data_IF_349521493434
#
_entry.id   IF_349521493434
#
_cell.length_a   1.000
_cell.length_b   1.000
_cell.length_c   1.000
_cell.angle_alpha   90.00
_cell.angle_beta   90.00
_cell.angle_gamma   90.00
#
_symmetry.space_group_name_H-M   'P 1'
#
loop_
_entity.id
_entity.type
_entity.pdbx_description
1 polymer ?
#
# COMPACT_ATOMS: atom_id res chain seq x y z
N UNK A 1 -11.10 27.94 1.55
CA UNK A 1 -11.40 26.90 1.59
C UNK A 1 -10.22 25.57 1.46
N UNK A 2 -10.82 24.47 2.26
CA UNK A 2 -9.28 23.07 2.51
C UNK A 2 -10.08 22.00 1.77
N UNK A 3 -9.04 21.44 0.76
CA UNK A 3 -9.23 19.98 0.48
C UNK A 3 -8.51 19.41 0.72
N UNK A 4 -9.14 18.10 0.83
CA UNK A 4 -9.01 16.53 1.50
C UNK A 4 -9.06 15.33 0.42
N UNK A 5 -8.04 14.46 0.27
CA UNK A 5 -8.13 13.30 0.13
C UNK A 5 -7.92 12.52 0.73
N UNK A 6 -8.98 11.51 1.44
CA UNK A 6 -8.61 10.91 2.33
C UNK A 6 -8.65 9.09 1.49
N UNK A 7 -7.80 8.16 1.58
CA UNK A 7 -7.37 7.14 0.68
C UNK A 7 -7.28 6.49 2.41
N UNK A 8 -8.51 5.26 1.88
CA UNK A 8 -8.62 4.58 2.89
C UNK A 8 -8.13 2.96 2.52
N UNK A 9 -6.94 2.70 2.49
CA UNK A 9 -7.03 1.61 1.72
C UNK A 9 -7.01 0.07 2.49
N UNK A 10 -7.53 -0.96 1.71
CA UNK A 10 -7.78 -2.29 3.25
C UNK A 10 -8.90 -2.64 3.15
N UNK A 11 -10.00 -1.85 3.34
CA UNK A 11 -11.47 -1.74 4.03
C UNK A 11 -12.15 -2.45 2.60
N UNK A 12 -12.24 -2.04 1.83
CA UNK A 12 -13.13 -2.92 0.52
C UNK A 12 -12.73 -4.44 0.20
N UNK A 13 -13.87 -5.37 0.47
CA UNK A 13 -13.39 -6.71 0.85
C UNK A 13 -14.55 -7.58 -0.02
N UNK A 14 -14.37 -8.75 -0.54
CA UNK A 14 -15.37 -9.71 -1.44
C UNK A 14 -16.21 -10.15 0.12
N UNK A 15 -17.05 -10.40 -0.54
CA UNK A 15 -18.59 -11.35 0.29
C UNK A 15 -17.67 -12.38 1.02
N UNK A 16 -18.19 -12.57 2.36
CA UNK A 16 -17.91 -13.78 3.12
C UNK A 16 -18.69 -14.33 3.54
N UNK A 17 -18.68 -15.47 3.65
CA UNK A 17 -19.61 -16.76 4.17
C UNK A 17 -20.12 -16.68 5.68
N UNK A 18 -19.14 -16.79 6.59
CA UNK A 18 -19.76 -15.90 7.59
C UNK A 18 -20.31 -15.05 8.23
N UNK A 19 -20.51 -13.72 7.15
CA UNK A 19 -20.89 -12.63 7.58
C UNK A 19 -22.00 -12.56 6.51
N UNK A 20 -22.89 -14.05 6.13
CA UNK A 20 -23.96 -14.13 5.74
C UNK A 20 -24.35 -13.16 3.64
N UNK A 21 -22.84 -13.58 3.13
CA UNK A 21 -22.68 -13.01 1.83
C UNK A 21 -22.16 -11.50 1.82
N UNK A 22 -22.19 -11.06 3.14
CA UNK A 22 -21.78 -9.57 2.69
C UNK A 22 -20.16 -9.49 3.09
N UNK A 23 -19.73 -8.19 2.90
CA UNK A 23 -18.41 -7.36 3.03
C UNK A 23 -18.29 -7.22 4.47
N UNK A 24 -16.83 -7.06 4.93
CA UNK A 24 -16.84 -6.73 6.12
C UNK A 24 -17.40 -5.14 6.23
N UNK A 25 -16.88 -4.16 5.23
CA UNK A 25 -17.50 -2.81 4.93
C UNK A 25 -18.86 -2.90 4.98
N UNK A 26 -19.80 -4.08 4.39
CA UNK A 26 -21.32 -3.96 4.57
C UNK A 26 -21.48 -3.95 6.51
N UNK A 27 -21.02 -4.43 6.93
CA UNK A 27 -21.58 -5.45 8.73
C UNK A 27 -20.85 -4.13 9.63
N UNK A 28 -19.67 -3.34 9.07
CA UNK A 28 -19.07 -2.56 9.93
C UNK A 28 -19.92 -1.35 10.52
N UNK A 29 -19.81 -0.44 11.51
CA UNK A 29 -21.01 0.41 11.72
C UNK A 29 -19.64 1.63 11.06
N UNK A 30 -20.12 2.22 10.17
CA UNK A 30 -19.33 3.32 9.85
C UNK A 30 -20.23 4.81 9.49
N UNK A 31 -20.78 4.92 10.40
CA UNK A 31 -21.43 6.25 10.12
C UNK A 31 -21.22 7.75 10.05
N UNK A 32 -19.31 7.82 9.69
CA UNK A 32 -19.13 8.81 9.49
C UNK A 32 -18.68 9.10 8.00
N UNK A 33 -18.76 7.85 7.62
CA UNK A 33 -18.32 7.18 5.93
C UNK A 33 -19.77 7.05 5.04
N UNK A 34 -20.65 6.68 6.02
CA UNK A 34 -22.32 6.94 5.48
C UNK A 34 -22.76 8.16 5.74
N UNK A 35 -22.51 9.28 6.63
CA UNK A 35 -22.64 10.63 6.49
C UNK A 35 -21.89 11.12 5.28
N UNK A 36 -20.58 10.96 4.77
CA UNK A 36 -20.26 11.58 3.29
C UNK A 36 -20.75 11.04 2.39
N UNK A 37 -21.28 9.88 2.16
CA UNK A 37 -21.99 9.00 1.16
C UNK A 37 -23.67 9.68 1.15
N UNK A 38 -23.74 10.11 2.17
CA UNK A 38 -25.29 10.69 2.45
C UNK A 38 -25.11 11.96 1.81
N UNK A 39 -24.08 13.00 1.98
CA UNK A 39 -24.28 14.54 2.62
C UNK A 39 -24.11 14.67 0.77
N UNK A 40 -23.25 13.69 0.06
CA UNK A 40 -22.33 13.87 -1.18
C UNK A 40 -22.80 13.13 -2.66
N UNK A 41 -21.74 13.01 -3.15
CA UNK A 41 -21.52 12.14 -4.54
C UNK A 41 -21.08 10.91 -3.92
N UNK A 42 -21.96 9.54 -4.07
CA UNK A 42 -21.26 8.15 -4.14
C UNK A 42 -20.95 7.38 -5.64
N UNK A 43 -19.62 7.05 -5.37
CA UNK A 43 -19.71 6.36 -6.89
C UNK A 43 -18.63 5.67 -7.33
N UNK A 44 -18.37 4.75 -8.50
CA UNK A 44 -17.60 4.62 -8.73
C UNK A 44 -16.30 5.15 -9.08
N UNK A 45 -14.60 4.90 -9.35
CA UNK A 45 -13.76 5.27 -9.73
C UNK A 45 -13.25 4.26 -10.83
N UNK A 46 -13.45 4.62 -11.79
CA UNK A 46 -12.81 4.07 -13.08
C UNK A 46 -11.19 4.41 -12.92
N UNK A 47 -10.24 3.08 -12.94
CA UNK A 47 -9.23 3.81 -13.42
C UNK A 47 -8.65 2.85 -14.82
N UNK A 48 -7.72 3.80 -15.81
CA UNK A 48 -7.68 2.67 -16.74
C UNK A 48 -7.17 1.52 -17.19
N UNK A 49 -7.60 0.41 -17.52
CA UNK A 49 -7.17 -0.71 -17.44
C UNK A 49 -5.93 -1.07 -17.81
N UNK A 50 -4.92 -0.96 -17.36
CA UNK A 50 -4.04 -1.88 -17.86
C UNK A 50 -3.86 -3.26 -17.11
N UNK A 51 -3.61 -4.48 -17.73
CA UNK A 51 -3.95 -5.77 -17.24
C UNK A 51 -2.33 -6.01 -16.65
N UNK A 52 -1.79 -5.55 -16.41
CA UNK A 52 -0.64 -6.05 -16.28
C UNK A 52 0.22 -5.22 -14.78
N UNK A 53 -0.37 -3.95 -14.78
CA UNK A 53 0.57 -2.86 -13.45
C UNK A 53 -0.59 -3.07 -12.33
N UNK A 54 0.12 -3.66 -11.28
CA UNK A 54 -0.93 -3.52 -10.03
C UNK A 54 0.39 -3.44 -9.14
N UNK A 55 -0.44 -2.77 -7.68
CA UNK A 55 0.89 -2.28 -6.81
C UNK A 55 0.35 -1.01 -6.40
N UNK A 56 0.76 -0.68 -4.84
CA UNK A 56 0.29 0.31 -3.71
C UNK A 56 0.56 1.23 -4.62
N UNK A 57 0.10 2.08 -4.61
CA UNK A 57 0.02 3.61 -4.86
C UNK A 57 -0.73 3.67 -6.56
N UNK A 58 -1.02 3.19 -7.39
CA UNK A 58 -1.50 3.05 -8.94
C UNK A 58 -2.75 3.95 -8.38
N UNK A 59 -3.61 3.67 -7.33
CA UNK A 59 -5.39 4.52 -7.34
C UNK A 59 -4.35 5.92 -6.65
N UNK A 60 -3.37 6.02 -5.98
CA UNK A 60 -2.80 7.31 -5.34
C UNK A 60 -2.25 8.13 -6.36
N UNK A 61 -1.84 7.66 -7.31
CA UNK A 61 -1.11 8.23 -8.58
C UNK A 61 -2.74 8.71 -9.46
N UNK A 62 -3.17 8.07 -9.70
CA UNK A 62 -4.41 8.21 -10.62
C UNK A 62 -5.24 9.49 -9.87
N UNK A 63 -5.86 9.20 -8.20
CA UNK A 63 -6.39 10.58 -7.93
C UNK A 63 -5.89 11.51 -7.70
N UNK A 64 -4.35 11.66 -7.64
CA UNK A 64 -3.64 13.08 -7.68
C UNK A 64 -3.39 13.27 -9.10
N UNK A 65 -4.19 12.91 -10.00
CA UNK A 65 -4.31 13.29 -11.30
C UNK A 65 -3.46 12.81 -12.27
N UNK A 66 -2.18 12.05 -11.87
CA UNK A 66 -1.29 11.79 -12.74
C UNK A 66 -1.91 10.60 -13.78
N UNK A 67 -1.38 10.83 -14.52
CA UNK A 67 -1.75 8.86 -15.80
C UNK A 67 -0.75 8.24 -15.18
N UNK A 68 -1.39 6.99 -14.31
CA UNK A 68 -0.57 5.68 -14.75
C UNK A 68 0.35 5.40 -15.27
N UNK A 69 -0.28 5.52 -16.73
CA UNK A 69 0.84 4.40 -17.67
C UNK A 69 2.17 5.79 -17.70
N UNK A 70 1.84 6.43 -17.83
CA UNK A 70 3.27 7.52 -17.85
C UNK A 70 3.64 7.65 -16.31
N UNK A 71 3.37 8.25 -15.33
CA UNK A 71 3.73 7.85 -14.03
C UNK A 71 4.38 6.91 -13.09
N UNK A 72 3.15 5.66 -13.01
CA UNK A 72 3.52 4.73 -12.28
C UNK A 72 4.10 3.36 -12.48
N UNK A 73 5.30 3.24 -12.29
CA UNK A 73 6.30 2.79 -12.99
C UNK A 73 6.27 1.23 -11.97
N UNK A 74 5.75 1.79 -10.22
CA UNK A 74 5.49 0.21 -9.28
C UNK A 74 5.82 0.99 -7.95
N UNK A 75 5.66 0.31 -6.94
CA UNK A 75 5.88 0.81 -5.85
C UNK A 75 7.14 1.09 -5.53
N UNK A 76 8.48 0.67 -5.83
CA UNK A 76 9.93 0.78 -5.58
C UNK A 76 10.35 1.80 -5.56
N UNK A 77 9.99 3.39 -6.52
CA UNK A 77 10.29 4.39 -6.42
C UNK A 77 9.62 5.10 -5.50
N UNK A 78 8.55 4.91 -4.86
CA UNK A 78 8.25 5.58 -4.23
C UNK A 78 8.54 5.45 -2.43
N UNK A 79 8.60 3.74 -2.25
CA UNK A 79 9.63 3.53 -0.93
C UNK A 79 11.09 4.09 -1.17
N UNK A 80 11.74 4.12 -1.95
CA UNK A 80 12.81 5.20 -2.02
C UNK A 80 12.75 6.80 -1.96
N UNK A 81 11.64 7.34 -2.32
CA UNK A 81 11.52 8.48 -2.17
C UNK A 81 11.29 8.63 -0.74
N UNK A 82 10.26 7.86 0.49
CA UNK A 82 9.98 7.60 1.30
C UNK A 82 11.54 7.87 2.01
N UNK A 83 12.02 6.98 1.94
CA UNK A 83 13.46 6.48 2.95
C UNK A 83 14.73 7.48 2.67
N UNK A 84 14.34 8.75 1.78
CA UNK A 84 15.10 9.68 1.17
C UNK A 84 16.69 9.26 0.29
N UNK A 85 16.06 8.33 -0.18
CA UNK A 85 17.81 7.15 -1.38
C UNK A 85 17.22 7.90 -2.42
N UNK A 86 18.27 8.56 -2.96
CA UNK A 86 18.56 9.14 -4.47
C UNK A 86 18.21 7.96 -5.13
N UNK A 87 17.59 7.94 -6.27
CA UNK A 87 17.83 6.80 -7.12
C UNK A 87 18.00 7.64 -8.66
N UNK A 88 18.77 7.43 -9.33
CA UNK A 88 19.68 8.27 -10.73
C UNK A 88 18.02 7.62 -11.81
N UNK A 89 18.33 8.13 -12.91
CA UNK A 89 17.34 8.25 -13.97
C UNK A 89 17.44 6.50 -14.85
N UNK A 90 18.67 5.84 -14.35
CA UNK A 90 19.21 4.67 -15.08
C UNK A 90 19.06 3.66 -13.99
N UNK A 91 18.59 4.07 -12.39
CA UNK A 91 18.44 3.07 -11.67
C UNK A 91 17.16 2.52 -11.59
N UNK A 92 16.97 1.20 -10.87
CA UNK A 92 15.98 0.93 -10.47
C UNK A 92 15.83 0.01 -9.43
N UNK A 93 14.60 0.96 -8.69
CA UNK A 93 14.26 0.49 -7.04
C UNK A 93 13.52 -0.63 -7.81
N UNK A 94 14.26 -1.40 -6.33
CA UNK A 94 13.02 -2.72 -6.18
C UNK A 94 12.45 -2.68 -4.86
N UNK A 95 11.01 -3.18 -4.44
CA UNK A 95 10.96 -3.59 -3.09
C UNK A 95 11.96 -4.90 -2.89
N UNK A 96 11.74 -4.60 -1.40
CA UNK A 96 13.10 -5.66 -0.92
C UNK A 96 11.79 -6.17 -0.35
N UNK A 97 11.37 -7.39 0.17
CA UNK A 97 10.29 -8.06 0.83
C UNK A 97 11.34 -9.56 1.86
N UNK A 98 11.04 -9.06 2.68
CA UNK A 98 12.04 -10.74 3.52
C UNK A 98 10.52 -11.62 3.60
N UNK A 99 11.05 -12.55 3.34
CA UNK A 99 9.91 -13.54 3.25
C UNK A 99 10.19 -14.99 4.06
N UNK A 100 9.10 -15.73 4.51
CA UNK A 100 9.63 -16.97 5.13
C UNK A 100 8.95 -18.20 3.57
N UNK A 101 10.43 -18.57 3.33
CA UNK A 101 9.77 -19.96 2.46
C UNK A 101 10.58 -21.42 2.95
N UNK A 102 9.52 -22.24 2.60
CA UNK A 102 9.49 -23.71 2.81
C UNK A 102 9.62 -24.44 1.89
N UNK A 103 10.40 -25.79 2.29
CA UNK A 103 10.47 -27.07 1.17
C UNK A 103 8.83 -27.44 1.33
N UNK A 104 8.51 -28.00 -0.06
CA UNK A 104 7.19 -28.91 -0.50
C UNK A 104 7.55 -30.00 0.00
N UNK A 105 6.86 -30.26 1.35
CA UNK A 105 6.62 -31.71 2.36
C UNK A 105 5.66 -32.78 0.57
N UNK A 106 6.53 -33.38 -0.07
CA UNK A 106 6.30 -34.24 -0.60
C UNK A 106 5.94 -35.93 0.52
N UNK A 107 4.78 -36.83 0.31
CA UNK A 107 4.25 -37.62 1.34
C UNK A 107 5.88 -38.30 1.41
N UNK A 108 6.32 -38.56 2.53
CA UNK A 108 7.32 -39.41 2.90
C UNK A 108 8.88 -38.68 2.80
N UNK A 109 8.75 -37.79 2.97
CA UNK A 109 9.84 -36.26 3.22
C UNK A 109 9.60 -35.86 4.74
N UNK A 110 11.20 -35.89 5.45
CA UNK A 110 10.89 -35.54 6.49
C UNK A 110 10.89 -33.70 6.51
N UNK A 111 10.77 -32.95 5.55
CA UNK A 111 10.77 -31.33 5.26
C UNK A 111 11.53 -30.81 6.10
N UNK A 112 12.52 -29.73 5.18
CA UNK A 112 13.32 -29.23 6.12
C UNK A 112 14.15 -27.93 4.94
N UNK A 113 13.80 -26.45 5.69
CA UNK A 113 15.46 -25.74 4.98
C UNK A 113 16.17 -26.07 4.01
N UNK A 114 16.97 -26.93 5.53
CA UNK A 114 18.10 -28.12 4.65
C UNK A 114 18.34 -28.25 3.49
N UNK A 115 17.17 -28.83 3.10
CA UNK A 115 16.93 -29.87 1.55
C UNK A 115 16.71 -28.69 0.74
N UNK A 116 16.55 -27.65 1.21
CA UNK A 116 16.28 -26.76 -0.23
C UNK A 116 17.81 -26.31 -0.40
N UNK A 117 18.53 -26.56 -1.51
CA UNK A 117 19.77 -25.90 -2.31
C UNK A 117 20.07 -25.07 -2.90
N UNK A 118 18.45 -24.53 -3.56
CA UNK A 118 18.35 -23.63 -4.50
C UNK A 118 16.64 -23.19 -4.73
N UNK A 119 16.30 -21.70 -4.98
CA UNK A 119 14.91 -21.49 -4.93
C UNK A 119 14.53 -22.15 -6.84
N UNK A 120 13.66 -22.95 -6.51
CA UNK A 120 12.46 -23.86 -7.28
C UNK A 120 11.63 -24.39 -7.08
N UNK A 121 11.17 -25.49 -7.70
CA UNK A 121 9.76 -26.07 -7.40
C UNK A 121 9.37 -26.66 -6.51
N UNK A 122 10.32 -27.14 -5.80
CA UNK A 122 10.27 -27.22 -4.11
C UNK A 122 9.94 -26.77 -3.29
N UNK A 123 9.92 -25.47 -4.07
CA UNK A 123 9.76 -24.33 -2.44
C UNK A 123 8.61 -23.57 -2.51
N UNK A 124 8.03 -23.62 -0.97
CA UNK A 124 6.41 -22.51 -1.26
C UNK A 124 7.01 -21.49 -0.23
N UNK A 125 6.16 -20.39 -0.56
CA UNK A 125 5.73 -19.40 -0.01
C UNK A 125 5.39 -19.85 1.09
N UNK A 126 6.00 -19.49 2.11
CA UNK A 126 5.25 -19.82 3.39
C UNK A 126 4.48 -18.66 4.59
N UNK A 127 5.30 -17.62 4.14
CA UNK A 127 4.65 -16.26 4.52
C UNK A 127 5.34 -15.54 4.12
N UNK A 128 4.70 -14.21 3.47
CA UNK A 128 5.24 -13.26 2.42
C UNK A 128 5.48 -11.79 3.81
N UNK A 129 5.43 -11.83 5.12
CA UNK A 129 5.67 -10.60 5.96
C UNK A 129 6.89 -11.42 6.95
N UNK A 130 7.45 -12.66 6.88
CA UNK A 130 7.83 -13.47 7.64
C UNK A 130 7.24 -13.48 9.34
N UNK A 131 6.13 -13.89 9.49
CA UNK A 131 5.32 -13.66 10.91
C UNK A 131 5.77 -12.27 11.37
N UNK A 132 5.45 -11.13 10.31
CA UNK A 132 5.31 -9.79 10.67
C UNK A 132 6.45 -10.10 11.77
N UNK A 133 7.48 -10.26 11.22
CA UNK A 133 8.82 -9.46 11.86
C UNK A 133 9.26 -8.46 12.26
N UNK A 134 9.63 -8.00 13.68
CA UNK A 134 10.00 -6.86 13.88
C UNK A 134 10.58 -5.99 13.02
N UNK A 135 10.85 -3.92 13.07
CA UNK A 135 11.98 -3.65 12.39
C UNK A 135 13.11 -3.83 13.06
N UNK A 136 13.34 -3.95 14.35
CA UNK A 136 14.62 -4.60 15.03
C UNK A 136 15.09 -5.73 14.66
N UNK A 137 14.60 -6.47 14.56
CA UNK A 137 15.16 -7.93 13.75
C UNK A 137 14.95 -8.23 12.43
N UNK A 138 14.73 -7.45 11.25
CA UNK A 138 14.75 -7.16 10.47
C UNK A 138 16.02 -6.11 9.79
N UNK A 139 16.01 -5.35 11.13
CA UNK A 139 17.32 -4.52 10.33
C UNK A 139 18.65 -5.05 10.15
N UNK A 140 18.59 -6.11 11.80
CA UNK A 140 19.99 -6.97 11.66
C UNK A 140 20.19 -7.99 10.52
N UNK A 141 18.75 -8.38 9.84
CA UNK A 141 19.17 -9.34 8.33
C UNK A 141 19.41 -8.55 6.97
N UNK A 142 19.06 -7.46 7.07
CA UNK A 142 19.15 -6.83 5.86
C UNK A 142 20.42 -6.79 6.05
N UNK A 143 20.90 -5.77 7.26
CA UNK A 143 22.45 -5.19 7.35
C UNK A 143 23.70 -6.33 7.06
N UNK A 144 23.35 -7.51 7.63
CA UNK A 144 24.06 -9.13 7.12
C UNK A 144 23.93 -9.11 5.50
N UNK A 145 22.85 -9.02 4.84
CA UNK A 145 22.73 -8.93 3.34
C UNK A 145 23.28 -8.07 3.04
N UNK A 146 23.26 -6.70 3.10
CA UNK A 146 24.15 -5.37 2.36
C UNK A 146 25.76 -5.76 2.58
N UNK A 147 25.89 -6.17 3.97
CA UNK A 147 27.18 -6.77 3.92
C UNK A 147 28.06 -7.91 2.73
N UNK A 148 27.43 -8.50 2.24
CA UNK A 148 27.81 -9.58 2.23
C UNK A 148 27.34 -9.79 0.31
N UNK A 149 26.12 -9.25 -0.02
CA UNK A 149 25.76 -9.17 -1.26
C UNK A 149 25.51 -7.46 -1.83
N UNK A 150 25.72 -6.52 -0.94
CA UNK A 150 25.87 -5.01 -1.22
C UNK A 150 26.95 -4.70 -2.58
N UNK A 151 27.23 -3.92 -3.16
CA UNK A 151 28.21 -3.33 -4.26
C UNK A 151 28.20 -1.95 -4.52
N UNK A 152 28.85 -1.60 -4.78
CA UNK A 152 28.53 -0.02 -5.68
C UNK A 152 26.93 0.29 -6.91
N UNK A 153 26.86 -1.03 -7.51
CA UNK A 153 25.74 -1.33 -8.55
C UNK A 153 24.39 -1.91 -7.48
N UNK A 154 24.48 -2.50 -6.37
CA UNK A 154 23.79 -3.20 -5.11
C UNK A 154 23.42 -2.27 -3.68
N UNK A 155 22.36 -1.81 -3.58
CA UNK A 155 22.25 -0.86 -2.24
C UNK A 155 21.23 -1.67 -1.56
N UNK A 156 20.94 -1.99 -0.76
CA UNK A 156 19.87 -2.42 0.57
C UNK A 156 19.48 -1.42 1.07
N UNK A 157 18.61 -1.00 1.43
CA UNK A 157 17.86 0.19 2.55
C UNK A 157 16.91 -0.59 3.60
N UNK A 158 17.34 -0.62 4.79
CA UNK A 158 16.39 -0.89 5.91
C UNK A 158 14.76 -0.03 5.82
N UNK A 159 14.22 -1.12 5.78
CA UNK A 159 12.57 0.20 5.98
C UNK A 159 11.90 -0.36 7.00
N UNK A 160 10.63 -0.78 7.07
CA UNK A 160 9.91 -1.11 7.86
C UNK A 160 9.25 -2.43 8.41
N UNK A 161 9.47 -2.95 9.23
CA UNK A 161 9.26 -4.72 9.48
C UNK A 161 9.61 -5.88 8.45
N UNK A 162 8.81 -6.29 7.56
CA UNK A 162 9.39 -7.22 6.43
C UNK A 162 9.70 -5.85 4.97
N UNK A 163 9.58 -5.22 4.93
CA UNK A 163 9.36 -4.29 3.93
C UNK A 163 10.61 -3.40 3.75
N UNK A 164 11.59 -3.79 3.04
CA UNK A 164 12.65 -2.99 2.46
C UNK A 164 13.25 -2.24 0.96
N UNK A 165 13.98 -1.78 0.49
CA UNK A 165 14.42 -1.42 0.17
C UNK A 165 15.86 -1.66 -1.45
N UNK A 166 15.61 -2.13 -2.16
CA UNK A 166 16.92 -2.66 -2.93
C UNK A 166 17.04 -1.51 -4.49
N UNK A 167 18.18 -0.94 -4.45
CA UNK A 167 18.50 -0.11 -5.37
C UNK A 167 19.67 -0.57 -5.96
N UNK A 168 19.04 -0.79 -7.65
CA UNK A 168 20.00 -1.37 -8.85
C UNK A 168 20.43 -0.34 -9.60
N UNK A 169 21.96 0.44 -9.40
CA UNK A 169 22.61 1.38 -10.26
C UNK A 169 22.81 0.52 -11.33
N UNK A 170 22.36 1.09 -12.35
CA UNK A 170 22.33 1.53 -14.15
C UNK A 170 21.30 -0.04 -14.21
N UNK A 171 20.20 -0.44 -13.36
CA UNK A 171 19.94 -1.88 -13.95
C UNK A 171 18.83 -1.71 -14.53
N UNK A 172 18.12 -3.04 -14.97
CA UNK A 172 17.62 -3.58 -16.34
C UNK A 172 15.67 -3.15 -15.90
N UNK A 173 15.02 -2.51 -16.29
CA UNK A 173 13.92 -1.90 -15.40
C UNK A 173 13.03 -2.56 -16.60
N UNK A 174 12.76 -3.84 -17.08
CA UNK A 174 11.77 -4.71 -17.66
C UNK A 174 11.86 -6.19 -17.09
N UNK A 175 12.52 -6.63 -16.00
CA UNK A 175 12.48 -7.70 -15.15
C UNK A 175 10.79 -7.27 -14.91
N UNK A 176 10.20 -8.34 -14.65
CA UNK A 176 8.47 -8.04 -14.03
C UNK A 176 9.02 -9.60 -13.04
N UNK A 177 8.72 -9.28 -11.81
CA UNK A 177 8.23 -9.51 -10.70
C UNK A 177 7.51 -9.67 -9.89
N UNK A 178 6.67 -10.35 -9.11
CA UNK A 178 5.86 -11.24 -8.42
C UNK A 178 5.58 -10.32 -7.33
N UNK A 179 4.09 -9.83 -6.77
CA UNK A 179 4.41 -9.39 -5.30
C UNK A 179 4.14 -10.64 -4.18
N UNK A 180 4.75 -11.06 -3.24
CA UNK A 180 4.70 -12.42 -2.07
C UNK A 180 3.51 -12.45 -2.02
N UNK A 181 2.57 -11.46 -1.90
CA UNK A 181 1.62 -11.77 -1.00
C UNK A 181 0.53 -12.72 -2.02
N UNK A 182 1.03 -12.50 -3.48
CA UNK A 182 -0.01 -13.51 -4.24
C UNK A 182 0.76 -14.97 -4.05
N UNK A 183 1.62 -15.44 -3.51
CA UNK A 183 2.65 -16.56 -3.62
C UNK A 183 2.24 -17.23 -2.24
N UNK A 184 1.76 -16.81 -0.96
CA UNK A 184 1.62 -17.51 0.29
C UNK A 184 0.29 -18.72 -0.05
N UNK A 185 1.42 -19.76 0.43
CA UNK A 185 1.00 -21.24 0.41
C UNK A 185 1.10 -22.07 -1.24
N UNK A 186 1.92 -21.26 -2.23
CA UNK A 186 2.14 -21.61 -3.80
C UNK A 186 3.68 -22.10 -3.84
N UNK A 187 3.64 -22.34 -4.85
CA UNK A 187 5.37 -23.06 -5.14
C UNK A 187 5.38 -21.55 -5.74
N UNK A 188 6.75 -21.27 -5.52
CA UNK A 188 7.28 -20.13 -6.54
C UNK A 188 8.08 -20.10 -7.31
N UNK A 189 8.22 -21.13 -8.03
CA UNK A 189 8.95 -21.29 -9.17
C UNK A 189 8.10 -20.65 -10.55
N UNK A 190 6.47 -20.87 -10.31
CA UNK A 190 6.10 -19.40 -12.04
C UNK A 190 6.46 -18.36 -11.66
N UNK A 191 7.13 -17.94 -10.34
CA UNK A 191 6.25 -16.46 -10.07
C UNK A 191 7.96 -15.85 -9.79
N UNK A 192 9.23 -16.75 -9.97
CA UNK A 192 10.79 -15.77 -10.00
C UNK A 192 10.53 -14.78 -11.04
N UNK A 193 11.71 -13.83 -11.24
CA UNK A 193 11.68 -12.84 -12.24
C UNK A 193 11.82 -13.35 -13.43
N UNK A 194 10.91 -12.87 -14.33
CA UNK A 194 11.14 -12.88 -15.63
C UNK A 194 11.42 -11.95 -16.53
N UNK A 195 11.82 -11.95 -17.79
CA UNK A 195 12.48 -10.82 -18.64
C UNK A 195 13.87 -10.15 -18.17
N UNK A 196 14.46 -9.00 -18.97
CA UNK A 196 15.66 -8.66 -19.10
C UNK A 196 15.94 -8.74 -17.10
N UNK A 197 17.05 -8.81 -17.19
CA UNK A 197 18.04 -9.25 -16.14
C UNK A 197 17.20 -10.14 -14.73
N UNK A 198 16.20 -11.12 -15.19
CA UNK A 198 15.75 -12.01 -14.43
C UNK A 198 16.75 -12.59 -13.61
N UNK A 199 18.24 -13.27 -14.58
CA UNK A 199 18.85 -14.17 -13.98
C UNK A 199 19.41 -13.80 -13.17
N UNK A 200 20.05 -11.92 -12.84
CA UNK A 200 20.59 -11.91 -12.27
C UNK A 200 19.97 -11.67 -10.77
N UNK A 201 18.41 -11.30 -10.96
CA UNK A 201 17.67 -11.05 -9.87
C UNK A 201 17.57 -12.14 -8.78
N UNK A 202 17.69 -13.38 -9.63
CA UNK A 202 17.06 -15.07 -9.03
C UNK A 202 18.55 -15.16 -8.58
N UNK A 203 19.65 -15.54 -8.77
CA UNK A 203 21.04 -15.27 -8.50
C UNK A 203 21.07 -14.81 -6.88
N UNK A 204 20.64 -12.95 -6.95
CA UNK A 204 20.90 -12.41 -5.41
C UNK A 204 19.54 -13.08 -5.07
N UNK A 205 17.97 -13.36 -5.06
CA UNK A 205 17.64 -13.83 -4.05
C UNK A 205 17.73 -15.24 -3.66
N UNK A 206 18.11 -16.00 -4.69
CA UNK A 206 19.07 -17.15 -4.23
C UNK A 206 20.17 -17.32 -2.99
N UNK A 207 21.22 -16.63 -3.64
CA UNK A 207 22.09 -15.88 -2.70
C UNK A 207 21.30 -15.48 -0.83
N UNK A 208 20.63 -14.65 -1.20
CA UNK A 208 19.95 -14.05 0.07
C UNK A 208 19.26 -15.18 0.97
N UNK A 209 18.74 -16.25 0.19
CA UNK A 209 18.18 -17.10 0.90
C UNK A 209 19.77 -18.29 1.91
N UNK A 210 20.39 -18.02 1.06
CA UNK A 210 21.86 -19.22 1.55
C UNK A 210 22.35 -18.47 2.97
N UNK A 211 22.04 -16.94 3.02
CA UNK A 211 22.99 -15.88 3.81
C UNK A 211 21.69 -15.93 5.10
N UNK A 212 20.51 -16.13 4.71
CA UNK A 212 19.79 -15.75 5.95
C UNK A 212 19.07 -17.04 6.72
N UNK A 213 18.72 -18.32 5.99
CA UNK A 213 18.59 -19.63 6.25
C UNK A 213 19.28 -20.07 7.28
N UNK A 214 20.45 -19.65 7.38
CA UNK A 214 21.80 -20.12 8.76
C UNK A 214 22.18 -19.22 9.19
N UNK A 215 21.02 -17.84 9.37
CA UNK A 215 21.48 -16.54 10.44
C UNK A 215 21.14 -16.84 11.69
N UNK A 216 21.73 -16.67 12.91
CA UNK A 216 21.45 -16.83 14.07
C UNK A 216 20.00 -16.35 14.63
N UNK A 217 19.71 -14.96 14.02
CA UNK A 217 18.57 -14.50 14.64
C UNK A 217 17.29 -15.56 14.20
N UNK A 218 17.52 -16.11 12.60
CA UNK A 218 16.33 -17.15 12.23
C UNK A 218 16.51 -17.91 12.75
N UNK A 219 17.72 -18.67 13.67
CA UNK A 219 17.52 -20.03 14.11
C UNK A 219 17.07 -19.83 16.05
N UNK A 220 17.04 -18.26 16.13
CA UNK A 220 16.38 -18.27 17.55
C UNK A 220 14.99 -18.16 17.62
N UNK A 221 14.64 -17.36 16.29
CA UNK A 221 13.26 -17.44 15.53
C UNK A 221 12.26 -18.53 15.48
N UNK A 222 13.42 -19.53 15.00
CA UNK A 222 12.44 -20.83 14.57
C UNK A 222 12.39 -21.55 16.11
N UNK A 223 13.83 -21.11 17.04
CA UNK A 223 13.79 -21.84 18.05
C UNK A 223 11.99 -21.37 18.95
N UNK A 224 12.11 -20.12 18.86
CA UNK A 224 11.07 -19.44 19.62
C UNK A 224 9.34 -19.79 18.62
N UNK A 225 8.99 -20.86 17.86
CA UNK A 225 8.27 -20.77 16.72
C UNK A 225 7.51 -19.83 16.25
N UNK A 226 8.81 -18.82 15.80
CA UNK A 226 8.09 -17.99 15.26
C UNK A 226 8.46 -18.03 13.60
N UNK A 227 7.73 -17.44 12.36
CA UNK A 227 8.32 -17.66 11.30
C UNK A 227 9.59 -17.24 11.02
N UNK A 228 10.59 -18.00 10.04
CA UNK A 228 12.13 -17.19 10.11
C UNK A 228 12.18 -16.37 8.80
N UNK A 229 13.02 -15.08 8.68
CA UNK A 229 13.14 -13.84 7.32
C UNK A 229 14.01 -14.98 6.69
N UNK A 230 13.83 -15.99 6.08
CA UNK A 230 14.80 -16.59 5.43
C UNK A 230 15.06 -16.36 3.91
N UNK A 231 14.32 -15.63 3.04
CA UNK A 231 14.66 -15.11 2.04
C UNK A 231 14.15 -13.79 1.58
N UNK A 232 14.93 -13.02 0.81
CA UNK A 232 14.72 -11.49 -0.09
C UNK A 232 13.86 -12.02 -1.05
N UNK A 233 12.64 -11.48 -1.00
CA UNK A 233 11.79 -11.61 -2.62
C UNK A 233 11.59 -10.02 -3.09
N UNK A 234 12.09 -9.87 -4.71
CA UNK A 234 12.15 -8.85 -4.91
C UNK A 234 11.07 -8.59 -6.12
N UNK A 235 10.64 -7.47 -5.93
CA UNK A 235 9.42 -6.93 -6.60
C UNK A 235 8.81 -5.31 -6.51
N UNK A 236 8.22 -4.96 -7.50
CA UNK A 236 7.46 -4.04 -6.97
C UNK A 236 8.78 -2.64 -8.47
N UNK A 237 9.46 -3.30 -9.06
CA UNK A 237 10.20 -2.60 -9.80
C UNK A 237 9.54 -1.10 -10.26
N UNK A 238 11.16 -0.64 -10.45
CA UNK A 238 10.15 0.87 -11.34
C UNK A 238 12.02 2.21 -11.37
N UNK A 239 11.52 2.39 -12.48
CA UNK A 239 12.74 3.80 -12.29
C UNK A 239 12.15 4.98 -11.72
N UNK A 240 13.19 5.77 -11.15
CA UNK A 240 12.60 7.09 -10.75
C UNK A 240 12.47 7.97 -11.97
N UNK A 241 11.34 8.66 -12.06
CA UNK A 241 10.31 9.49 -12.93
C UNK A 241 10.13 10.82 -12.03
N UNK A 242 10.18 12.34 -13.05
CA UNK A 242 10.00 13.46 -12.56
C UNK A 242 8.64 13.42 -12.79
N UNK A 243 8.43 13.88 -11.91
CA UNK A 243 6.83 13.99 -11.80
C UNK A 243 6.63 15.66 -11.83
N UNK A 244 5.89 16.93 -12.44
CA UNK A 244 5.34 17.75 -12.58
C UNK A 244 4.38 17.84 -10.50
N UNK A 245 5.07 19.11 -9.72
CA UNK A 245 4.41 19.19 -9.04
C UNK A 245 2.85 19.22 -9.01
N UNK A 246 2.51 19.48 -7.45
CA UNK A 246 0.68 19.81 -7.67
C UNK A 246 0.76 21.19 -7.75
N UNK A 247 1.50 21.47 -7.07
CA UNK A 247 1.94 23.22 -7.10
C UNK A 247 2.45 23.90 -8.08
N UNK A 248 3.27 23.48 -8.81
CA UNK A 248 3.30 23.42 -10.67
C UNK A 248 2.04 23.47 -11.38
N UNK A 249 1.30 22.25 -10.95
CA UNK A 249 0.17 22.02 -12.39
C UNK A 249 -1.51 22.80 -11.45
N UNK A 250 -1.59 23.14 -10.73
CA UNK A 250 -2.61 23.93 -9.83
C UNK A 250 -2.45 24.49 -8.63
N UNK A 251 -1.16 25.42 -8.21
CA UNK A 251 -0.84 26.35 -7.83
C UNK A 251 -1.10 26.36 -6.27
N UNK A 252 -1.52 24.90 -5.83
CA UNK A 252 -1.80 23.94 -4.32
C UNK A 252 -0.29 23.85 -3.87
N UNK A 253 -0.29 23.93 -2.70
CA UNK A 253 0.37 23.81 -1.62
C UNK A 253 -0.06 22.64 -0.37
N UNK A 254 0.57 21.70 -0.43
CA UNK A 254 -0.24 20.59 0.30
C UNK A 254 0.70 19.61 1.17
N UNK A 255 0.12 18.96 2.25
CA UNK A 255 0.53 17.73 2.72
C UNK A 255 0.12 16.76 2.61
N UNK A 256 1.25 15.23 2.47
CA UNK A 256 0.93 14.20 2.88
C UNK A 256 1.24 13.62 4.21
N UNK A 257 -0.01 12.96 4.37
CA UNK A 257 -0.23 12.29 5.93
C UNK A 257 -0.29 10.63 5.76
N UNK A 258 0.60 10.06 5.93
CA UNK A 258 0.63 8.45 5.62
C UNK A 258 1.94 7.74 6.50
N UNK A 259 1.56 6.79 7.05
CA UNK A 259 1.97 5.80 8.08
C UNK A 259 2.96 4.76 6.37
N UNK A 260 1.98 4.66 5.40
CA UNK A 260 2.46 3.45 4.31
C UNK A 260 3.78 4.37 3.62
N UNK A 261 5.09 3.93 3.42
CA UNK A 261 6.16 4.40 2.62
C UNK A 261 5.62 5.10 1.19
N UNK A 262 4.77 4.00 0.76
CA UNK A 262 4.40 4.02 -0.72
C UNK A 262 3.80 4.73 -0.87
N UNK A 263 2.55 5.38 0.20
CA UNK A 263 1.93 6.62 0.03
C UNK A 263 2.42 7.94 0.42
N UNK A 264 3.57 7.68 1.19
CA UNK A 264 4.19 8.99 1.81
C UNK A 264 5.58 9.38 0.63
N UNK A 265 5.63 8.32 0.34
CA UNK A 265 6.80 8.43 -1.01
C UNK A 265 6.21 9.11 -2.99
N UNK A 266 5.11 8.64 -2.61
CA UNK A 266 3.37 9.18 -3.64
C UNK A 266 3.94 10.68 -3.41
N UNK A 267 3.27 11.40 -2.64
CA UNK A 267 2.81 12.39 -2.02
C UNK A 267 3.98 13.62 -2.17
N UNK A 268 5.45 12.62 -1.80
CA UNK A 268 6.52 13.47 -2.03
C UNK A 268 6.99 13.51 -3.49
N UNK A 269 6.62 12.63 -4.42
CA UNK A 269 6.90 12.87 -5.37
C UNK A 269 5.70 13.76 -6.60
N UNK A 270 4.63 13.70 -5.86
CA UNK A 270 3.92 14.53 -6.04
C UNK A 270 3.87 15.99 -5.84
N UNK A 271 5.30 16.14 -5.20
CA UNK A 271 5.49 17.57 -4.32
C UNK A 271 4.74 18.34 -3.21
N UNK A 272 4.44 17.14 -2.59
CA UNK A 272 3.40 17.59 -1.33
C UNK A 272 4.75 17.80 0.05
N UNK A 273 4.12 18.37 0.70
CA UNK A 273 5.19 18.25 2.33
C UNK A 273 4.79 16.93 3.05
N UNK A 274 5.75 15.98 3.29
CA UNK A 274 5.98 14.88 3.95
C UNK A 274 5.81 15.21 5.32
N UNK A 275 4.52 15.02 6.19
CA UNK A 275 4.19 14.67 7.52
C UNK A 275 5.91 14.23 8.10
N UNK A 276 6.47 14.66 8.99
CA UNK A 276 7.60 13.66 10.09
C UNK A 276 7.14 12.41 10.54
N UNK A 277 7.38 11.40 10.20
CA UNK A 277 7.01 10.14 10.61
C UNK A 277 6.79 9.60 12.10
N UNK A 278 8.00 10.46 13.02
CA UNK A 278 7.37 10.39 14.53
C UNK A 278 6.14 10.66 14.99
N UNK A 279 5.56 11.81 14.36
CA UNK A 279 4.45 12.59 14.77
C UNK A 279 3.44 11.75 14.44
N UNK A 280 3.72 10.45 13.81
CA UNK A 280 2.42 9.38 13.58
C UNK A 280 2.94 7.87 14.15
N UNK A 281 4.08 8.11 14.65
CA UNK A 281 4.57 6.83 15.13
C UNK A 281 3.52 6.30 16.63
N UNK A 282 3.36 4.50 16.91
CA UNK A 282 2.68 4.44 17.63
C UNK A 282 1.22 3.83 17.10
N UNK A 283 1.00 4.41 15.43
CA UNK A 283 -0.28 3.89 14.48
C UNK A 283 -1.56 4.74 15.23
N UNK A 284 -1.75 5.73 15.96
CA UNK A 284 -2.93 5.80 16.52
C UNK A 284 -3.07 6.83 15.42
N UNK A 285 -5.07 6.77 15.29
CA UNK A 285 -5.56 6.85 14.21
C UNK A 285 -6.37 8.19 14.70
N UNK A 286 -6.46 8.06 15.92
CA UNK A 286 -6.86 9.94 15.96
C UNK A 286 -5.60 10.88 16.14
N UNK A 287 -4.33 10.78 16.31
CA UNK A 287 -3.14 11.45 16.42
C UNK A 287 -2.89 11.60 14.79
N UNK A 288 -3.03 10.65 13.86
CA UNK A 288 -3.20 11.12 12.76
C UNK A 288 -4.06 12.32 11.84
N UNK A 289 -4.84 11.97 12.55
CA UNK A 289 -6.61 12.91 12.13
C UNK A 289 -5.95 14.83 12.79
N UNK A 290 -5.60 14.46 14.36
CA UNK A 290 -5.14 15.68 14.49
C UNK A 290 -3.97 16.30 13.69
N UNK A 291 -2.99 15.58 13.31
CA UNK A 291 -1.72 15.56 12.67
C UNK A 291 -2.38 16.47 10.84
N UNK A 292 -3.14 15.51 10.40
CA UNK A 292 -3.55 16.47 9.40
C UNK A 292 -4.51 17.44 9.35
N UNK A 293 -5.36 17.82 10.34
CA UNK A 293 -6.03 19.02 10.47
C UNK A 293 -5.04 19.97 11.06
N UNK A 294 -4.05 19.81 11.99
CA UNK A 294 -2.94 21.00 11.93
C UNK A 294 -2.59 21.35 11.03
N UNK A 295 -1.75 20.39 10.31
CA UNK A 295 -0.98 20.93 8.81
C UNK A 295 -1.91 21.48 7.51
N UNK A 296 -3.20 21.25 7.92
CA UNK A 296 -4.44 21.61 6.85
C UNK A 296 -4.65 23.47 7.83
N UNK A 297 -4.81 23.78 9.04
CA UNK A 297 -4.66 25.26 9.48
C UNK A 297 -3.79 25.66 8.72
N UNK A 298 -2.35 25.37 7.93
CA UNK A 298 -0.97 26.08 6.94
C UNK A 298 -1.13 26.02 5.74
N UNK A 299 -1.87 24.79 5.46
CA UNK A 299 -2.12 24.45 3.86
C UNK A 299 -3.42 24.28 3.12
N UNK A 300 -3.62 24.02 1.85
CA UNK A 300 -4.91 24.20 1.29
C UNK A 300 -5.36 22.65 1.33
N UNK A 301 -4.21 21.60 0.87
CA UNK A 301 -4.46 20.57 0.59
C UNK A 301 -3.43 19.43 1.51
N UNK A 302 -4.78 18.24 1.96
CA UNK A 302 -3.87 17.43 2.50
C UNK A 302 -4.30 15.88 1.59
N UNK A 303 -3.39 15.32 1.38
CA UNK A 303 -3.65 13.52 0.78
C UNK A 303 -3.27 13.05 2.27
N UNK A 304 -4.33 12.13 2.59
CA UNK A 304 -4.56 11.63 3.90
C UNK A 304 -4.65 10.19 3.48
N UNK A 305 -3.56 9.53 4.15
CA UNK A 305 -3.55 7.54 3.66
C UNK A 305 -3.90 7.19 4.78
N UNK A 306 -4.69 5.83 5.12
CA UNK A 306 -5.06 5.05 6.40
C UNK A 306 -4.98 3.36 5.65
N UNK A 307 -4.59 2.72 5.78
CA UNK A 307 -4.20 1.34 5.84
C UNK A 307 -4.63 -0.04 6.93
N UNK A 308 -5.25 -1.11 6.53
CA UNK A 308 -5.10 -1.50 7.96
C UNK A 308 -3.76 -2.19 8.38
N UNK A 309 -3.97 -2.68 9.29
CA UNK A 309 -2.95 -3.08 9.87
C UNK A 309 -2.55 -4.54 9.22
N UNK A 310 -1.21 -4.71 8.92
CA UNK A 310 -0.97 -6.37 8.82
C UNK A 310 -1.15 -7.59 8.83
N UNK A 311 -1.72 -7.33 10.10
CA UNK A 311 -2.26 -8.09 11.24
C UNK A 311 -4.10 -8.46 10.48
N UNK A 312 -4.35 -7.36 10.15
CA UNK A 312 -5.40 -7.44 9.58
C UNK A 312 -6.10 -7.84 8.04
N UNK A 313 -5.51 -7.10 7.41
CA UNK A 313 -4.99 -7.57 6.07
C UNK A 313 -4.77 -8.97 5.44
N UNK A 314 -3.61 -9.59 6.03
CA UNK A 314 -3.09 -10.71 5.49
C UNK A 314 -3.88 -11.77 6.56
N UNK A 315 -4.47 -11.30 7.42
CA UNK A 315 -5.29 -12.57 8.84
C UNK A 315 -6.70 -13.26 7.94
N UNK A 316 -6.88 -14.08 8.46
CA UNK A 316 -7.77 -14.70 8.21
C UNK A 316 -9.30 -14.42 9.34
N UNK A 317 -8.89 -13.27 10.70
CA UNK A 317 -10.00 -12.91 11.29
C UNK A 317 -10.55 -11.87 10.43
N UNK A 318 -11.89 -12.09 10.10
CA UNK A 318 -12.83 -11.25 9.43
C UNK A 318 -13.49 -10.56 10.24
N UNK A 319 -13.88 -10.32 11.67
CA UNK A 319 -14.37 -9.61 13.14
C UNK A 319 -13.15 -8.69 13.43
N UNK A 320 -12.14 -9.19 13.61
CA UNK A 320 -10.89 -7.94 13.45
C UNK A 320 -10.73 -7.50 12.24
N UNK A 321 -10.95 -7.97 11.51
CA UNK A 321 -11.20 -6.93 10.04
C UNK A 321 -12.60 -5.75 10.22
N UNK A 322 -13.68 -5.86 10.55
CA UNK A 322 -14.77 -4.92 11.17
C UNK A 322 -14.32 -4.60 12.03
N UNK A 323 -13.55 -5.03 12.90
CA UNK A 323 -13.38 -3.84 14.23
C UNK A 323 -12.36 -2.72 14.01
N UNK A 324 -11.40 -2.89 12.93
CA UNK A 324 -10.97 -2.39 12.36
C UNK A 324 -11.16 -1.46 11.35
N UNK A 325 -12.40 -2.02 10.54
CA UNK A 325 -12.48 -0.98 9.65
C UNK A 325 -13.80 -0.20 10.85
N UNK A 326 -13.56 -0.32 11.76
CA UNK A 326 -14.96 0.99 12.75
C UNK A 326 -13.95 1.49 13.83
N UNK A 327 -12.76 0.95 13.72
CA UNK A 327 -11.57 1.76 13.73
C UNK A 327 -11.56 3.16 13.13
N UNK A 328 -11.14 2.46 12.02
CA UNK A 328 -10.69 4.01 10.64
C UNK A 328 -12.14 4.72 10.93
N UNK A 329 -13.29 4.05 10.78
CA UNK A 329 -14.73 5.10 11.12
C UNK A 329 -14.29 6.28 12.01
N UNK A 330 -14.47 5.38 13.51
CA UNK A 330 -14.60 5.93 14.73
C UNK A 330 -13.00 7.13 14.79
N UNK A 331 -12.20 6.77 14.47
CA UNK A 331 -11.01 7.51 15.52
C UNK A 331 -9.78 8.44 14.35
N UNK A 332 -10.23 8.38 13.07
CA UNK A 332 -9.76 8.79 11.72
C UNK A 332 -10.77 9.84 11.34
N UNK A 333 -11.81 8.98 10.92
CA UNK A 333 -12.62 10.13 9.71
C UNK A 333 -13.47 10.95 10.85
N UNK A 334 -14.63 10.79 11.51
CA UNK A 334 -14.58 11.21 12.38
C UNK A 334 -14.40 11.96 13.02
N UNK A 335 -13.39 12.54 13.93
CA UNK A 335 -12.13 13.32 14.01
C UNK A 335 -11.79 14.54 12.99
N UNK A 336 -11.44 13.87 11.61
CA UNK A 336 -11.35 14.01 10.64
C UNK A 336 -11.93 15.59 10.23
N UNK A 337 -13.42 14.77 9.94
CA UNK A 337 -15.00 15.76 9.34
C UNK A 337 -15.27 16.84 10.53
N UNK A 338 -15.13 16.42 12.00
CA UNK A 338 -15.72 17.54 12.98
C UNK A 338 -14.62 18.14 12.88
N UNK A 339 -13.41 18.21 12.51
CA UNK A 339 -12.51 19.11 12.47
C UNK A 339 -12.03 20.08 11.04
N UNK A 340 -11.95 19.47 9.82
CA UNK A 340 -12.72 20.06 8.74
C UNK A 340 -13.64 21.01 9.21
N UNK A 341 -14.72 20.82 9.51
CA UNK A 341 -16.36 21.75 9.89
C UNK A 341 -15.88 22.98 10.75
N UNK A 342 -14.85 22.89 11.51
CA UNK A 342 -14.48 24.07 12.21
C UNK A 342 -13.30 24.84 11.47
N UNK A 343 -12.48 24.31 10.48
CA UNK A 343 -11.79 24.83 10.03
C UNK A 343 -12.40 26.16 8.64
N UNK A 344 -13.53 25.65 8.02
CA UNK A 344 -15.01 26.38 7.32
C UNK A 344 -14.74 25.72 6.58
N UNK A 345 -15.26 25.91 5.03
CA UNK A 345 -15.48 25.45 4.15
C UNK A 345 -14.35 24.58 3.80
N UNK A 346 -14.65 23.52 3.08
CA UNK A 346 -13.55 22.67 2.72
C UNK A 346 -14.61 21.51 1.65
N UNK A 347 -13.76 20.89 0.99
CA UNK A 347 -14.37 19.72 -0.07
C UNK A 347 -13.31 18.41 0.50
N UNK A 348 -14.09 17.48 0.88
CA UNK A 348 -13.45 15.71 0.64
C UNK A 348 -13.92 14.76 -0.19
N UNK A 349 -13.34 14.45 -0.27
CA UNK A 349 -13.22 12.59 -1.18
C UNK A 349 -12.19 11.88 -0.41
N UNK A 350 -13.20 11.12 0.43
CA UNK A 350 -12.77 9.46 0.65
C UNK A 350 -13.53 8.77 -0.72
N UNK A 351 -12.03 8.05 -0.94
CA UNK A 351 -11.83 6.83 -1.49
C UNK A 351 -11.69 5.33 -1.09
N UNK A 352 -12.20 4.68 -1.31
CA UNK A 352 -11.40 3.15 -1.31
C UNK A 352 -11.29 2.47 -2.31
N UNK A 353 -10.42 1.15 -2.23
CA UNK A 353 -9.88 0.19 -3.35
C UNK A 353 -10.01 -0.70 -2.47
N UNK A 354 -9.65 -1.94 -3.73
CA UNK A 354 -9.55 -3.25 -3.24
C UNK A 354 -7.78 -3.72 -2.59
N UNK A 355 -6.80 -2.53 -2.44
CA UNK A 355 -5.68 -2.86 -2.35
C UNK A 355 -5.10 -3.70 -4.01
N UNK A 356 -4.28 -4.58 -2.95
CA UNK A 356 -3.85 -5.03 -4.37
C UNK A 356 -3.76 -7.09 -4.34
N UNK A 357 -3.99 -7.62 -2.99
CA UNK A 357 -4.09 -8.51 -2.91
C UNK A 357 -5.03 -8.98 -1.32
N UNK A 358 -6.01 -9.75 -1.43
CA UNK A 358 -6.50 -10.09 -0.46
C UNK A 358 -6.50 -11.78 -0.49
N UNK A 359 -6.22 -12.07 0.48
CA UNK A 359 -5.81 -13.21 1.43
C UNK A 359 -5.37 -14.54 0.00
N UNK A 360 -3.85 -13.78 -0.48
CA UNK A 360 -3.23 -14.81 -1.90
C UNK A 360 -3.87 -14.75 -2.82
N UNK A 361 -5.02 -13.75 -3.29
CA UNK A 361 -5.62 -13.57 -4.67
C UNK A 361 -5.37 -12.13 -5.28
N UNK A 362 -5.38 -11.67 -6.14
CA UNK A 362 -5.33 -10.20 -6.39
C UNK A 362 -6.69 -10.13 -6.71
N UNK A 363 -6.70 -8.69 -6.24
CA UNK A 363 -7.80 -7.92 -5.84
C UNK A 363 -8.39 -7.27 -6.62
N UNK A 364 -9.75 -7.69 -7.21
CA UNK A 364 -10.39 -7.41 -8.78
C UNK A 364 -11.47 -6.69 -7.81
N UNK A 365 -11.37 -5.33 -8.23
CA UNK A 365 -12.96 -4.44 -8.21
C UNK A 365 -12.57 -3.27 -8.76
N UNK A 366 -13.92 -2.51 -9.13
CA UNK A 366 -13.31 -0.74 -9.00
C UNK A 366 -13.20 -0.34 -7.29
N UNK A 367 -12.31 0.93 -7.44
CA UNK A 367 -12.20 1.81 -6.42
C UNK A 367 -13.87 2.92 -6.13
N UNK A 368 -13.90 3.05 -5.16
CA UNK A 368 -15.09 4.02 -4.85
C UNK A 368 -14.90 5.01 -4.30
N UNK A 369 -15.31 6.11 -4.42
CA UNK A 369 -15.54 7.11 -3.65
C UNK A 369 -16.55 8.06 -3.35
N UNK A 370 -16.91 8.49 -2.31
CA UNK A 370 -17.73 9.54 -1.45
C UNK A 370 -17.19 11.27 -1.38
N UNK A 371 -17.84 12.09 -1.75
CA UNK A 371 -17.35 12.83 -2.66
C UNK A 371 -18.55 14.55 -1.85
N UNK A 372 -17.96 15.26 -0.85
CA UNK A 372 -18.65 15.55 -0.03
C UNK A 372 -18.19 17.41 -0.62
N UNK A 373 -18.63 18.54 -0.82
CA UNK A 373 -18.80 20.18 -0.58
C UNK A 373 -19.57 20.58 0.22
N UNK A 374 -18.96 21.10 1.28
CA UNK A 374 -19.59 21.67 2.28
C UNK A 374 -19.97 23.23 1.91
N UNK A 375 -20.16 23.46 0.86
CA UNK A 375 -20.76 25.09 0.24
C UNK A 375 -21.78 24.60 -0.44
N UNK A 376 -22.17 22.98 -0.95
CA UNK A 376 -23.15 22.99 -1.49
C UNK A 376 -24.08 22.25 -0.30
N UNK A 377 -25.96 22.36 -1.04
CA UNK A 377 -26.49 21.70 -0.16
C UNK A 377 -26.62 20.59 -0.33
N UNK A 378 -26.88 19.65 0.77
CA UNK A 378 -26.67 17.91 0.85
C UNK A 378 -27.74 17.42 -0.30
N UNK A 379 -26.90 16.69 -1.16
CA UNK A 379 -28.07 16.28 -2.16
C UNK A 379 -28.75 14.62 -1.42
N UNK A 380 -29.80 14.79 -0.68
CA UNK A 380 -30.46 13.92 0.22
C UNK A 380 -30.75 12.49 -0.59
N UNK A 381 -29.53 11.75 -0.58
CA UNK A 381 -30.00 10.27 -1.17
C UNK A 381 -29.89 9.43 0.30
N UNK A 382 -30.97 9.46 0.88
CA UNK A 382 -31.47 9.16 2.44
C UNK A 382 -31.03 7.67 2.18
N UNK A 383 -30.28 6.93 3.27
CA UNK A 383 -30.13 5.89 2.92
C UNK A 383 -28.59 5.02 2.60
N UNK A 384 -27.90 5.94 1.62
CA UNK A 384 -26.45 5.31 1.04
C UNK A 384 -25.99 5.04 2.31
N UNK A 385 -25.17 4.63 2.11
CA UNK A 385 -23.67 3.78 3.06
C UNK A 385 -22.55 4.07 1.70
N UNK A 386 -21.39 4.07 2.70
CA UNK A 386 -20.03 4.26 2.00
C UNK A 386 -20.05 2.73 1.79
N UNK A 387 -20.54 2.04 0.64
CA UNK A 387 -19.96 0.43 0.76
C UNK A 387 -20.04 0.04 -0.38
N UNK A 388 -19.48 -1.15 -0.79
CA UNK A 388 -19.10 -1.86 -2.34
C UNK A 388 -20.85 -1.45 -2.99
N UNK A 389 -21.58 -2.48 -2.54
CA UNK A 389 -22.93 -2.20 -3.27
C UNK A 389 -23.50 -1.41 -3.14
N UNK A 390 -23.93 -0.13 -2.88
CA UNK A 390 -24.26 0.98 -2.45
C UNK A 390 -23.48 2.02 -3.98
N UNK A 391 -21.78 2.03 -3.64
CA UNK A 391 -21.53 2.29 -4.89
C UNK A 391 -21.89 2.04 -6.04
N UNK A 392 -21.43 0.93 -6.50
CA UNK A 392 -21.78 -0.28 -7.33
C UNK A 392 -23.37 0.01 -7.96
N UNK A 393 -24.19 0.53 -7.17
CA UNK A 393 -25.95 0.88 -7.30
C UNK A 393 -26.09 2.17 -7.94
N UNK A 394 -25.20 3.12 -7.36
CA UNK A 394 -24.84 4.34 -7.65
C UNK A 394 -25.30 4.54 -9.21
N UNK A 395 -26.50 5.55 -9.32
CA UNK A 395 -26.69 6.45 -11.35
C UNK A 395 -25.55 7.25 -11.46
N UNK A 396 -24.42 7.90 -10.63
CA UNK A 396 -23.27 8.51 -10.75
C UNK A 396 -22.72 8.07 -12.00
N UNK A 397 -22.30 8.76 -13.27
CA UNK A 397 -21.60 7.89 -13.87
C UNK A 397 -20.55 7.68 -13.49
N UNK A 398 -19.73 6.37 -13.47
CA UNK A 398 -18.05 6.21 -13.18
C UNK A 398 -16.82 7.70 -13.22
N UNK A 399 -16.66 7.87 -12.42
CA UNK A 399 -15.62 8.95 -12.80
C UNK A 399 -14.16 8.60 -12.61
N UNK A 400 -13.61 9.29 -13.59
CA UNK A 400 -12.11 9.04 -13.95
C UNK A 400 -11.24 9.51 -12.88
N UNK A 401 -10.65 8.68 -12.33
CA UNK A 401 -9.95 9.10 -10.91
C UNK A 401 -8.56 10.31 -11.54
N UNK A 402 -8.27 10.02 -12.95
CA UNK A 402 -7.37 11.10 -13.19
C UNK A 402 -7.73 12.60 -13.56
N UNK A 403 -8.84 12.65 -13.39
CA UNK A 403 -9.35 13.75 -13.48
C UNK A 403 -10.01 14.10 -12.23
N UNK A 404 -9.87 13.60 -11.32
CA UNK A 404 -10.81 13.98 -10.01
C UNK A 404 -10.10 15.37 -9.57
N UNK A 405 -8.88 15.27 -8.97
CA UNK A 405 -8.22 16.30 -8.77
C UNK A 405 -8.63 17.81 -9.06
N UNK A 406 -8.43 17.47 -10.31
CA UNK A 406 -9.08 18.74 -11.04
C UNK A 406 -10.91 19.22 -10.33
N UNK A 407 -11.51 18.22 -10.52
CA UNK A 407 -13.08 18.61 -9.44
C UNK A 407 -12.45 19.46 -8.20
N UNK A 408 -11.88 18.35 -7.58
CA UNK A 408 -11.85 18.80 -6.25
C UNK A 408 -11.15 20.31 -5.82
N UNK A 409 -10.12 21.05 -6.76
CA UNK A 409 -9.62 21.99 -6.76
C UNK A 409 -10.35 23.24 -7.40
N UNK A 410 -11.76 22.69 -8.13
CA UNK A 410 -12.14 24.00 -9.23
C UNK A 410 -12.74 24.94 -8.11
N UNK A 411 -12.72 26.31 -8.66
CA UNK A 411 -13.17 27.58 -8.24
C UNK A 411 -14.40 27.28 -8.20
N UNK A 412 -15.31 27.45 -7.38
CA UNK A 412 -16.69 27.53 -7.14
C UNK A 412 -17.20 28.37 -8.42
N UNK A 413 -18.06 27.40 -9.20
CA UNK A 413 -18.71 28.15 -10.67
C UNK A 413 -19.56 29.56 -9.99
#
# INVERSE_FOLDING_TARGET
MKYVILHADGMAAHPRQELGGRTPLQVASTPHLDRLAQAGELGLLASSPEQHRRGSGLMGTAILGYDPKKYYQGPGPFEAASLGVAVGEQDVAYRCTMVTLRADVQPGSKGGLNEIKKLGPHVVMDDATAGLISTEEARELIEAINEQLGSEMIQFYPGLGHRHLMVWGNGKSRAVCTDPQLLVGRPIAEALPTGEGADFLWKLMDASFQILRDHPLNEERSAAGQKPANCLWLWGEGRALFWPSLSERFKMAGVVVSQSDVHRGLGIMAGLEAVDGSRLAGGDLRTQAAVALEELVKKDFAYVHVELPDEVLYGSDVAAKVKAIEAVDRELVGPLLDGLAKLGSHRIVALCDFGNVQQGQAADGPGFFAYCDSTVSPSAGAGRRFIEADAQASTVPSRDATKFIVRLFAKGS
#
